data_IF_629218832906
#
_entry.id   IF_629218832906
#
_cell.length_a   1.000
_cell.length_b   1.000
_cell.length_c   1.000
_cell.angle_alpha   90.00
_cell.angle_beta   90.00
_cell.angle_gamma   90.00
#
_symmetry.space_group_name_H-M   'P 1'
#
loop_
_entity.id
_entity.type
_entity.pdbx_description
1 polymer ?
#
# COMPACT_ATOMS: atom_id res chain seq x y z
N UNK A 1 24.36 5.55 18.14
CA UNK A 1 25.15 4.17 17.33
C UNK A 1 26.69 3.39 18.39
N UNK A 2 26.20 2.30 18.74
CA UNK A 2 26.77 2.17 19.76
C UNK A 2 27.97 1.07 19.26
N UNK A 3 29.31 1.22 19.26
CA UNK A 3 29.99 0.63 18.79
C UNK A 3 30.72 -0.53 19.93
N UNK A 4 30.28 -1.74 19.67
CA UNK A 4 31.02 -2.76 20.54
C UNK A 4 32.11 -2.91 19.95
N UNK A 5 33.31 -3.63 21.25
CA UNK A 5 34.37 -4.05 20.32
C UNK A 5 34.64 -5.46 20.21
N UNK A 6 34.63 -6.24 18.93
CA UNK A 6 34.29 -7.22 19.12
C UNK A 6 35.81 -7.66 19.16
N UNK A 7 36.13 -9.19 20.47
CA UNK A 7 37.62 -9.59 20.17
C UNK A 7 38.19 -9.88 19.12
N UNK A 8 39.31 -9.55 19.13
CA UNK A 8 40.44 -9.41 18.31
C UNK A 8 40.44 -11.13 17.14
N UNK A 9 39.64 -11.37 16.40
CA UNK A 9 40.18 -11.96 14.96
C UNK A 9 41.48 -11.61 14.36
N UNK A 10 42.26 -12.21 14.24
CA UNK A 10 43.34 -11.66 13.93
C UNK A 10 43.41 -11.77 12.16
N UNK A 11 42.77 -10.36 11.91
CA UNK A 11 43.29 -10.25 9.86
C UNK A 11 44.25 -9.69 9.84
N UNK A 12 44.62 -10.65 8.50
CA UNK A 12 45.71 -10.04 7.95
C UNK A 12 45.76 -8.79 7.35
N UNK A 13 46.30 -7.47 8.07
CA UNK A 13 45.99 -6.43 7.72
C UNK A 13 47.42 -6.04 6.85
N UNK A 14 47.61 -6.89 6.12
CA UNK A 14 48.50 -6.31 4.74
C UNK A 14 48.81 -5.00 5.01
N UNK A 15 50.38 -4.66 5.04
CA UNK A 15 51.31 -3.14 5.41
C UNK A 15 51.16 -2.96 4.00
N UNK A 16 50.34 -1.75 3.41
CA UNK A 16 50.72 -0.96 2.17
C UNK A 16 50.93 -0.12 3.16
N UNK A 17 52.52 -0.02 2.53
CA UNK A 17 53.27 1.60 2.93
C UNK A 17 53.08 2.70 2.04
N UNK A 18 51.57 2.54 0.81
CA UNK A 18 51.53 3.83 0.30
C UNK A 18 50.70 4.61 1.35
N UNK A 19 50.56 6.11 1.37
CA UNK A 19 50.08 6.54 1.41
C UNK A 19 48.90 7.13 1.10
N UNK A 20 47.41 6.70 1.00
CA UNK A 20 46.13 6.81 0.50
C UNK A 20 45.27 8.21 0.92
N UNK A 21 44.84 8.59 -0.28
CA UNK A 21 44.76 9.99 -0.85
C UNK A 21 42.67 9.91 -0.11
N UNK A 22 42.75 11.33 0.82
CA UNK A 22 41.67 10.98 1.36
C UNK A 22 40.30 10.50 0.04
N UNK A 23 40.58 11.25 -1.00
CA UNK A 23 39.45 11.00 -2.11
C UNK A 23 39.43 9.91 -2.80
N UNK A 24 41.10 9.09 -2.74
CA UNK A 24 40.79 7.57 -2.93
C UNK A 24 40.50 6.76 -2.03
N UNK A 25 40.28 6.96 -0.52
CA UNK A 25 39.56 6.37 0.63
C UNK A 25 38.05 6.47 0.54
N UNK A 26 37.60 7.84 -0.32
CA UNK A 26 36.18 8.16 -0.34
C UNK A 26 35.85 7.37 -1.78
N UNK A 27 36.40 7.03 -2.73
CA UNK A 27 35.97 6.50 -3.68
C UNK A 27 36.06 4.83 -3.58
N UNK A 28 36.74 4.64 -2.48
CA UNK A 28 36.54 3.32 -2.33
C UNK A 28 35.39 3.13 -0.98
N UNK A 29 34.96 4.38 -0.49
CA UNK A 29 33.90 4.03 0.34
C UNK A 29 32.44 3.55 -0.93
N UNK A 30 32.65 4.56 -1.71
CA UNK A 30 31.29 4.61 -2.80
C UNK A 30 31.24 3.55 -3.52
N UNK A 31 32.64 2.67 -3.79
CA UNK A 31 32.63 1.33 -4.48
C UNK A 31 32.04 0.56 -4.06
N UNK A 32 32.03 0.46 -2.77
CA UNK A 32 31.71 -0.66 -1.86
C UNK A 32 30.17 -0.49 -1.36
N UNK A 33 29.58 0.67 -0.65
CA UNK A 33 28.35 0.87 -0.76
C UNK A 33 27.55 1.03 -1.87
N UNK A 34 28.25 1.38 -2.82
CA UNK A 34 27.76 1.36 -4.55
C UNK A 34 27.54 -0.09 -5.33
N UNK A 35 28.35 -0.66 -4.88
CA UNK A 35 28.20 -2.33 -5.39
C UNK A 35 27.12 -2.87 -4.29
N UNK A 36 26.88 -2.64 -3.16
CA UNK A 36 26.18 -3.36 -2.39
C UNK A 36 24.78 -2.68 -3.02
N UNK A 37 24.85 -1.62 -3.29
CA UNK A 37 23.03 -1.03 -3.77
C UNK A 37 22.74 -1.87 -5.54
N UNK A 38 24.12 -2.04 -5.97
CA UNK A 38 23.73 -3.46 -7.22
C UNK A 38 23.75 -4.47 -7.02
N UNK A 39 24.61 -4.99 -6.05
CA UNK A 39 24.33 -6.55 -5.38
C UNK A 39 22.67 -6.83 -5.31
N UNK A 40 21.87 -5.78 -4.48
CA UNK A 40 20.52 -5.84 -4.18
C UNK A 40 19.64 -5.79 -5.29
N UNK A 41 20.64 -5.48 -6.93
CA UNK A 41 18.70 -5.26 -7.87
C UNK A 41 19.15 -6.19 -8.69
N UNK A 42 17.97 -6.53 -9.01
CA UNK A 42 17.38 -7.76 -9.50
C UNK A 42 17.52 -7.53 -10.94
N UNK A 43 16.86 -6.60 -11.93
CA UNK A 43 16.40 -5.89 -13.31
C UNK A 43 18.06 -5.57 -13.91
N UNK A 44 18.29 -6.27 -14.78
CA UNK A 44 19.38 -6.00 -15.42
C UNK A 44 19.52 -4.13 -15.98
N UNK A 45 18.12 -4.05 -16.38
CA UNK A 45 18.47 -2.38 -17.05
C UNK A 45 18.55 -1.73 -16.18
N UNK A 46 17.91 -1.80 -14.88
CA UNK A 46 18.47 -0.89 -13.46
C UNK A 46 19.55 -1.22 -13.23
N UNK A 47 20.27 -2.75 -13.12
CA UNK A 47 21.93 -2.51 -12.97
C UNK A 47 23.04 -1.96 -13.72
N UNK A 48 22.59 -1.50 -15.07
CA UNK A 48 23.08 -0.96 -16.11
C UNK A 48 23.41 0.18 -15.75
N UNK A 49 22.20 1.35 -15.36
CA UNK A 49 21.69 2.47 -15.28
C UNK A 49 22.85 2.93 -13.76
N UNK A 50 22.17 1.74 -12.90
CA UNK A 50 23.12 2.30 -11.63
C UNK A 50 24.36 2.10 -11.70
N UNK A 51 25.28 1.27 -12.51
CA UNK A 51 26.81 1.09 -12.81
C UNK A 51 27.19 2.43 -13.36
N UNK A 52 26.41 2.97 -14.24
CA UNK A 52 27.07 3.59 -15.25
C UNK A 52 26.86 5.14 -14.28
N UNK A 53 25.73 5.46 -13.10
CA UNK A 53 25.84 5.95 -12.15
C UNK A 53 26.96 6.47 -11.01
N UNK A 54 27.08 5.01 -11.30
CA UNK A 54 28.39 5.15 -9.95
C UNK A 54 29.64 5.21 -10.56
N UNK A 55 30.06 4.80 -11.65
CA UNK A 55 31.08 5.31 -12.39
C UNK A 55 31.45 7.05 -12.56
N UNK A 56 30.09 7.77 -12.98
CA UNK A 56 30.25 9.37 -13.01
C UNK A 56 30.69 10.05 -11.62
N UNK A 57 30.27 8.87 -10.39
CA UNK A 57 30.33 9.74 -8.93
C UNK A 57 31.93 9.74 -8.28
N UNK A 58 32.58 8.44 -9.38
CA UNK A 58 34.04 8.68 -8.79
C UNK A 58 34.88 9.65 -9.06
N UNK A 59 36.09 10.03 -8.09
CA UNK A 59 36.77 11.33 -8.71
C UNK A 59 37.86 10.68 -9.16
N UNK A 60 38.49 9.42 -9.36
CA UNK A 60 39.74 8.99 -9.21
C UNK A 60 39.42 8.03 -10.60
N UNK A 61 39.71 7.97 -11.72
CA UNK A 61 39.49 7.10 -12.99
C UNK A 61 39.84 5.71 -12.33
N UNK A 62 40.73 5.43 -11.90
CA UNK A 62 41.78 3.55 -11.46
C UNK A 62 40.50 3.08 -10.79
N UNK A 63 39.50 3.61 -10.46
CA UNK A 63 38.29 3.26 -9.18
C UNK A 63 36.91 2.87 -10.25
N UNK A 64 36.92 3.04 -11.60
CA UNK A 64 35.85 2.95 -12.83
C UNK A 64 36.22 1.41 -13.12
N UNK A 65 37.16 0.95 -12.98
CA UNK A 65 37.14 -0.53 -13.34
C UNK A 65 37.01 -1.71 -12.40
N UNK A 66 36.76 -1.11 -11.00
CA UNK A 66 36.47 -1.86 -9.73
C UNK A 66 35.33 -1.63 -9.66
N UNK A 67 34.40 -1.29 -10.29
CA UNK A 67 33.06 -1.59 -9.90
C UNK A 67 32.55 -2.84 -10.31
N UNK A 68 32.94 -3.58 -10.91
CA UNK A 68 32.28 -4.96 -11.42
C UNK A 68 33.16 -5.90 -10.21
N UNK A 69 34.01 -5.55 -9.92
CA UNK A 69 34.69 -6.38 -8.60
C UNK A 69 34.21 -6.14 -7.68
N UNK A 70 33.72 -4.79 -7.14
CA UNK A 70 32.94 -4.60 -5.54
C UNK A 70 31.80 -5.55 -5.75
N UNK A 71 31.03 -5.18 -6.83
CA UNK A 71 29.82 -6.23 -7.07
C UNK A 71 29.74 -8.02 -6.95
N UNK A 72 30.97 -8.23 -7.51
CA UNK A 72 30.84 -9.69 -6.94
C UNK A 72 32.01 -10.43 -5.95
N UNK A 73 33.11 -9.70 -5.84
CA UNK A 73 33.89 -10.24 -4.35
C UNK A 73 33.31 -9.41 -3.31
N UNK A 74 32.52 -8.61 -3.05
CA UNK A 74 32.31 -8.52 -1.81
C UNK A 74 30.66 -8.95 -1.70
N UNK A 75 30.18 -9.66 -2.52
CA UNK A 75 28.72 -10.03 -2.37
C UNK A 75 28.80 -11.05 -0.49
N UNK A 76 29.77 -11.94 -0.11
CA UNK A 76 29.69 -11.77 0.98
C UNK A 76 29.60 -11.04 2.69
N UNK A 77 30.26 -9.81 2.01
CA UNK A 77 30.46 -8.48 2.90
C UNK A 77 29.07 -7.97 3.17
N UNK A 78 28.15 -7.83 1.83
CA UNK A 78 26.42 -7.64 1.26
C UNK A 78 25.80 -8.01 2.22
N UNK A 79 26.32 -9.29 2.38
CA UNK A 79 25.05 -10.07 3.48
C UNK A 79 25.46 -10.13 4.86
N UNK A 80 26.32 -9.48 5.16
CA UNK A 80 26.76 -9.35 6.60
C UNK A 80 26.22 -8.28 7.69
N UNK A 81 25.26 -8.94 8.78
CA UNK A 81 24.34 -8.42 9.30
C UNK A 81 25.06 -6.52 9.92
N UNK A 82 26.37 -6.60 10.42
CA UNK A 82 27.58 -5.50 10.94
C UNK A 82 27.98 -4.62 9.84
N UNK A 83 27.84 -4.84 8.39
CA UNK A 83 27.69 -4.18 7.60
C UNK A 83 26.26 -3.36 7.39
N UNK A 84 25.25 -4.38 6.98
CA UNK A 84 24.36 -3.52 7.06
C UNK A 84 23.74 -2.67 7.91
N UNK A 85 24.12 -3.09 9.29
CA UNK A 85 23.99 -2.04 10.43
C UNK A 85 24.63 -0.56 10.03
N UNK A 86 25.78 -1.05 9.28
CA UNK A 86 26.97 0.35 9.11
C UNK A 86 26.60 1.03 8.08
N UNK A 87 25.38 0.70 7.09
CA UNK A 87 25.05 0.61 5.63
C UNK A 87 23.84 2.27 6.26
N UNK A 88 23.10 1.59 7.41
CA UNK A 88 21.64 2.13 8.16
C UNK A 88 22.81 3.51 8.51
N UNK A 89 23.50 3.03 9.33
CA UNK A 89 24.19 4.26 9.97
C UNK A 89 24.49 5.40 9.02
N UNK A 90 25.13 5.27 8.03
CA UNK A 90 25.65 5.88 7.05
C UNK A 90 24.44 6.89 6.71
N UNK A 91 23.23 5.86 6.04
CA UNK A 91 22.19 6.43 5.20
C UNK A 91 21.78 7.76 6.41
N UNK A 92 21.76 7.08 7.51
CA UNK A 92 20.65 7.96 8.63
C UNK A 92 21.61 9.23 8.76
N UNK A 93 22.74 8.98 8.84
CA UNK A 93 23.93 10.16 9.34
C UNK A 93 23.74 11.23 8.07
N UNK A 94 23.83 11.15 6.93
CA UNK A 94 23.71 11.64 5.47
C UNK A 94 22.26 12.55 5.50
N UNK A 95 21.08 11.49 6.03
CA UNK A 95 20.33 11.60 5.75
C UNK A 95 19.53 13.22 6.66
N UNK A 96 20.35 13.37 8.07
CA UNK A 96 20.32 14.30 9.16
C UNK A 96 21.27 15.42 8.31
N UNK A 97 22.08 15.27 7.55
CA UNK A 97 23.62 16.14 7.10
C UNK A 97 23.13 15.91 5.80
N UNK A 98 22.34 16.48 4.88
CA UNK A 98 22.70 16.34 3.20
C UNK A 98 23.47 17.04 2.73
N UNK A 99 23.64 18.60 3.23
CA UNK A 99 25.09 19.40 2.73
C UNK A 99 26.78 19.01 3.32
N UNK A 100 26.61 17.52 3.43
CA UNK A 100 27.98 17.11 4.19
C UNK A 100 28.72 17.16 2.93
N UNK A 101 30.03 17.11 2.51
CA UNK A 101 30.74 17.02 1.28
C UNK A 101 30.83 15.42 0.57
N UNK A 102 30.54 14.82 1.77
CA UNK A 102 30.89 13.58 1.20
C UNK A 102 29.07 12.57 1.79
N UNK A 103 28.25 13.45 1.01
CA UNK A 103 26.66 12.84 1.41
C UNK A 103 25.93 12.46 0.01
N UNK A 104 27.00 12.07 -1.36
CA UNK A 104 27.18 11.74 -2.55
C UNK A 104 27.12 9.54 -1.56
N UNK A 105 27.47 9.76 -0.65
CA UNK A 105 27.69 8.19 -0.29
C UNK A 105 26.32 7.56 0.03
N UNK A 106 25.30 8.41 0.47
CA UNK A 106 23.86 7.57 0.09
C UNK A 106 23.57 7.26 -1.35
N UNK A 107 24.05 7.51 -2.32
CA UNK A 107 23.90 6.64 -3.56
C UNK A 107 23.98 4.85 -3.56
N UNK A 108 24.36 4.55 -2.32
CA UNK A 108 24.45 3.37 -2.10
C UNK A 108 23.94 2.67 -1.07
N UNK A 109 23.61 3.93 -0.12
CA UNK A 109 22.69 3.57 1.63
C UNK A 109 21.39 3.97 1.48
N UNK A 110 21.06 4.52 0.32
CA UNK A 110 19.28 5.10 0.42
C UNK A 110 18.65 4.14 0.24
N UNK A 111 18.50 2.50 -0.12
CA UNK A 111 17.69 1.62 -0.47
C UNK A 111 17.58 0.88 0.91
N UNK A 112 17.56 1.32 1.65
CA UNK A 112 18.05 0.82 3.46
C UNK A 112 17.25 1.47 4.33
N UNK A 113 16.90 3.20 4.05
CA UNK A 113 15.43 3.76 4.44
C UNK A 113 14.37 3.01 4.02
N UNK A 114 13.63 2.52 4.75
CA UNK A 114 12.34 2.10 4.16
C UNK A 114 12.25 0.88 3.70
N UNK A 115 13.51 0.28 4.06
CA UNK A 115 13.78 -1.70 3.51
C UNK A 115 12.97 -1.89 4.16
N UNK A 116 11.95 -2.30 3.48
CA UNK A 116 10.61 -3.74 4.07
C UNK A 116 9.79 -3.24 4.68
N UNK A 117 9.54 -2.10 4.19
CA UNK A 117 7.96 -1.37 5.16
C UNK A 117 7.36 -1.07 3.35
N UNK A 118 7.25 -2.22 2.41
CA UNK A 118 6.43 -1.58 1.31
C UNK A 118 4.56 -1.79 1.18
N UNK A 119 4.52 -1.95 2.96
CA UNK A 119 2.98 -1.68 3.22
C UNK A 119 2.69 -0.69 3.47
N UNK A 120 3.63 0.22 3.95
CA UNK A 120 3.45 1.67 4.29
C UNK A 120 3.34 2.31 2.97
N UNK A 121 4.22 1.60 2.25
CA UNK A 121 4.05 2.69 0.97
C UNK A 121 3.03 2.66 0.20
N UNK A 122 2.17 1.35 0.33
CA UNK A 122 1.16 1.00 0.03
C UNK A 122 -0.09 1.97 0.53
N UNK A 123 0.09 2.20 1.70
CA UNK A 123 -1.07 2.88 2.25
C UNK A 123 -0.97 4.50 1.71
N UNK A 124 0.50 4.76 1.25
CA UNK A 124 0.63 6.35 0.90
C UNK A 124 0.47 6.64 0.01
N UNK A 125 0.68 5.31 -1.15
CA UNK A 125 0.32 5.59 -2.47
C UNK A 125 -1.22 5.32 -3.12
N UNK A 126 -1.87 4.78 -1.59
CA UNK A 126 -3.22 4.96 -1.75
C UNK A 126 -4.16 5.96 -1.51
N UNK A 127 -3.33 6.59 -0.36
CA UNK A 127 -3.97 8.45 -0.21
C UNK A 127 -3.57 9.03 -1.25
N UNK A 128 -1.95 9.49 -1.57
CA UNK A 128 -1.94 10.29 -2.70
C UNK A 128 -2.78 10.01 -4.01
N UNK A 129 -3.29 9.07 -4.46
CA UNK A 129 -3.81 8.78 -5.57
C UNK A 129 -4.58 9.19 -5.61
N UNK A 130 -5.58 9.74 -4.07
CA UNK A 130 -7.00 10.01 -4.31
C UNK A 130 -7.05 11.32 -3.40
N UNK A 131 -5.70 12.10 -3.17
CA UNK A 131 -5.49 12.97 -2.17
C UNK A 131 -6.45 13.19 -0.86
N UNK A 132 -6.46 11.78 -0.40
CA UNK A 132 -7.23 11.49 0.87
C UNK A 132 -6.20 11.35 2.57
N UNK A 133 -6.15 12.15 3.15
CA UNK A 133 -5.73 11.59 4.26
C UNK A 133 -6.30 10.08 4.75
N UNK A 134 -5.18 9.20 5.61
CA UNK A 134 -4.86 7.88 5.77
C UNK A 134 -6.16 8.07 6.80
N UNK A 135 -6.84 8.68 7.43
CA UNK A 135 -8.24 8.11 8.28
C UNK A 135 -9.17 8.51 7.22
N UNK A 136 -9.14 9.12 5.88
CA UNK A 136 -10.58 9.14 4.74
C UNK A 136 -10.24 8.04 3.99
N UNK A 137 -8.93 7.26 3.88
CA UNK A 137 -8.76 6.29 2.86
C UNK A 137 -9.05 5.04 3.86
N UNK A 138 -8.54 5.14 5.30
CA UNK A 138 -9.29 3.73 6.35
C UNK A 138 -10.97 3.60 6.15
N UNK A 139 -11.36 4.49 5.83
CA UNK A 139 -12.72 4.30 6.02
C UNK A 139 -13.74 3.80 4.82
N UNK A 140 -12.49 3.76 3.48
CA UNK A 140 -12.91 2.30 2.22
C UNK A 140 -12.28 1.40 2.98
N UNK A 141 -11.59 0.27 3.79
CA UNK A 141 -11.30 -0.66 4.48
C UNK A 141 -12.67 -1.39 4.78
N UNK A 142 -13.40 -2.04 4.12
CA UNK A 142 -14.14 -2.61 4.30
C UNK A 142 -14.33 -3.96 4.76
N UNK A 143 -13.41 -4.94 4.53
CA UNK A 143 -12.90 -5.92 4.58
C UNK A 143 -12.05 -6.38 6.24
N UNK A 144 -12.05 -7.72 6.55
CA UNK A 144 -11.56 -7.66 8.43
C UNK A 144 -10.24 -7.83 7.74
N UNK A 145 -9.32 -8.28 6.96
CA UNK A 145 -8.27 -8.60 6.59
C UNK A 145 -7.56 -7.20 6.33
N UNK A 146 -7.98 -6.21 6.05
CA UNK A 146 -7.61 -4.94 5.42
C UNK A 146 -7.67 -3.84 6.65
N UNK A 147 -8.24 -4.04 7.95
CA UNK A 147 -8.53 -3.48 8.61
C UNK A 147 -7.57 -4.09 9.46
N UNK A 148 -7.30 -5.39 9.80
CA UNK A 148 -5.94 -5.77 10.53
C UNK A 148 -4.93 -5.52 10.15
N UNK A 149 -4.64 -5.45 8.56
CA UNK A 149 -3.69 -5.01 7.68
C UNK A 149 -3.12 -3.39 8.55
N UNK A 150 -4.50 -2.25 8.42
CA UNK A 150 -3.87 -0.95 8.91
C UNK A 150 -3.39 -0.72 10.35
N UNK A 151 -4.29 -1.72 11.27
CA UNK A 151 -4.15 -1.54 12.85
C UNK A 151 -2.61 -1.98 12.77
N UNK A 152 -2.06 -2.96 12.09
CA UNK A 152 -1.12 -3.55 12.26
C UNK A 152 0.23 -2.32 12.21
N UNK A 153 -0.23 -1.79 11.47
CA UNK A 153 0.46 -0.64 10.55
C UNK A 153 0.44 0.98 11.20
N UNK A 154 -0.46 1.07 11.67
CA UNK A 154 -0.79 2.47 12.23
C UNK A 154 -0.71 2.14 14.27
N UNK A 155 -0.03 1.42 14.78
CA UNK A 155 0.38 1.11 16.41
C UNK A 155 0.92 2.32 16.49
N UNK A 156 0.73 3.27 17.63
CA UNK A 156 1.16 4.44 18.46
C UNK A 156 2.54 4.44 18.59
N UNK A 157 3.01 5.16 18.96
CA UNK A 157 4.79 4.88 19.48
C UNK A 157 5.81 4.44 18.44
N UNK A 158 5.71 4.53 17.09
CA UNK A 158 6.83 3.59 16.38
C UNK A 158 7.50 4.76 15.31
N UNK A 159 7.50 6.07 16.23
CA UNK A 159 8.35 7.13 15.28
C UNK A 159 7.86 7.21 13.79
N UNK A 160 6.98 6.61 13.24
CA UNK A 160 7.10 6.39 11.61
C UNK A 160 6.53 7.28 11.00
N UNK A 161 6.56 8.74 11.59
CA UNK A 161 5.93 9.82 11.64
C UNK A 161 7.07 11.22 11.63
N UNK A 162 7.97 10.58 12.42
CA UNK A 162 9.22 11.17 13.41
C UNK A 162 10.05 11.59 12.31
N UNK A 163 10.59 12.94 11.58
CA UNK A 163 11.94 12.50 10.63
C UNK A 163 13.11 12.38 11.28
N UNK A 164 14.19 11.79 10.51
CA UNK A 164 15.21 11.22 11.13
C UNK A 164 15.27 10.08 12.18
N UNK A 165 14.10 9.43 12.45
CA UNK A 165 14.17 8.36 13.45
C UNK A 165 14.87 7.53 13.32
N UNK A 166 14.44 6.09 13.79
CA UNK A 166 15.58 4.84 13.70
C UNK A 166 14.31 3.84 12.92
N UNK A 167 13.04 3.89 13.22
CA UNK A 167 11.92 3.79 12.12
C UNK A 167 12.02 3.06 10.88
N UNK A 168 12.66 4.14 9.75
CA UNK A 168 12.76 3.73 8.54
C UNK A 168 13.92 2.68 8.29
N UNK A 169 14.95 2.40 9.37
CA UNK A 169 16.19 1.33 9.14
C UNK A 169 15.62 0.48 10.22
N UNK A 170 14.39 -0.35 10.87
CA UNK A 170 14.16 -0.71 11.17
C UNK A 170 14.63 -2.72 11.15
N UNK A 171 14.76 -2.93 9.86
CA UNK A 171 14.59 -3.92 9.58
C UNK A 171 16.31 -3.87 9.15
N UNK A 172 17.34 -3.06 8.97
CA UNK A 172 18.35 -3.09 8.32
C UNK A 172 19.16 -3.40 9.60
N UNK A 173 18.91 -1.84 10.80
CA UNK A 173 19.30 -2.01 12.23
C UNK A 173 19.13 -3.49 12.89
N UNK A 174 18.51 -4.47 12.47
CA UNK A 174 17.99 -5.73 13.03
C UNK A 174 17.11 -5.34 14.35
N UNK A 175 16.68 -4.33 14.71
CA UNK A 175 15.67 -3.88 15.84
C UNK A 175 14.22 -4.76 15.65
N UNK A 176 14.15 -5.25 14.51
CA UNK A 176 13.01 -6.16 14.00
C UNK A 176 13.38 -7.34 13.77
N UNK A 177 12.75 -8.86 13.14
CA UNK A 177 13.42 -10.12 12.85
C UNK A 177 12.56 -10.02 11.40
N UNK A 178 11.43 -9.48 11.67
CA UNK A 178 10.44 -9.11 10.74
C UNK A 178 9.89 -7.81 10.58
N UNK A 179 9.79 -7.39 9.60
CA UNK A 179 8.98 -5.63 9.57
C UNK A 179 7.32 -5.84 9.52
N UNK A 180 6.84 -5.60 10.51
CA UNK A 180 5.63 -4.83 10.69
C UNK A 180 4.63 -4.18 9.65
N UNK A 181 5.52 -3.88 8.49
CA UNK A 181 5.44 -2.80 7.54
C UNK A 181 5.28 -3.33 6.06
N UNK A 182 6.06 -4.80 6.19
CA UNK A 182 6.11 -5.41 5.23
C UNK A 182 4.88 -5.63 4.20
N UNK A 183 4.89 -5.36 2.62
CA UNK A 183 4.06 -6.13 1.79
C UNK A 183 3.61 -7.80 2.20
N UNK A 184 4.58 -8.03 2.49
CA UNK A 184 4.19 -9.64 2.75
C UNK A 184 3.39 -10.28 3.91
N UNK A 185 3.36 -9.02 4.91
CA UNK A 185 2.50 -9.47 5.96
C UNK A 185 1.08 -8.68 5.78
N UNK A 186 1.64 -7.52 5.44
CA UNK A 186 0.00 -6.94 4.79
C UNK A 186 -0.34 -7.19 3.56
N UNK A 187 -0.64 -7.99 2.94
CA UNK A 187 -0.89 -8.98 2.05
C UNK A 187 -2.46 -8.20 1.11
N UNK A 188 -3.64 -8.34 1.93
CA UNK A 188 -4.62 -7.56 2.10
C UNK A 188 -4.59 -5.87 1.19
N UNK A 189 -4.03 -5.08 2.30
CA UNK A 189 -3.65 -3.79 2.23
C UNK A 189 -2.94 -3.53 0.43
N UNK A 190 -1.97 -4.25 0.87
CA UNK A 190 -0.81 -4.31 -0.70
C UNK A 190 -1.77 -4.61 -1.54
N UNK A 191 -2.28 -5.57 -2.06
CA UNK A 191 -3.52 -6.02 -2.75
C UNK A 191 -4.35 -5.18 -3.27
N UNK A 192 -5.02 -4.17 -2.50
CA UNK A 192 -6.55 -3.55 -2.18
C UNK A 192 -5.80 -2.43 -3.25
N UNK A 193 -4.68 -1.71 -2.47
CA UNK A 193 -4.61 -0.37 -2.83
C UNK A 193 -3.45 -0.54 -5.17
N UNK A 194 -3.22 -2.03 -4.87
CA UNK A 194 -2.72 -1.98 -6.29
C UNK A 194 -3.59 -1.93 -7.08
N UNK A 195 -4.79 -2.75 -6.87
CA UNK A 195 -5.89 -3.35 -7.60
C UNK A 195 -6.14 -1.80 -7.86
N UNK A 196 -6.67 -0.96 -7.05
CA UNK A 196 -7.05 0.54 -7.52
C UNK A 196 -6.10 1.45 -8.20
N UNK A 197 -4.73 1.35 -8.15
CA UNK A 197 -3.84 1.50 -8.94
C UNK A 197 -3.45 1.26 -10.55
N UNK A 198 -4.59 -0.12 -10.83
CA UNK A 198 -4.13 -0.82 -11.89
C UNK A 198 -5.50 -0.04 -12.70
N UNK A 199 -6.42 0.29 -12.13
CA UNK A 199 -7.62 1.13 -12.68
C UNK A 199 -7.55 2.36 -12.70
N UNK A 200 -6.09 3.03 -12.69
CA UNK A 200 -5.38 4.57 -13.26
C UNK A 200 -4.10 4.37 -13.55
N UNK A 201 -4.28 3.16 -14.59
CA UNK A 201 -2.99 2.54 -14.72
C UNK A 201 -1.66 2.85 -13.74
N UNK A 202 -1.36 2.92 -12.99
CA UNK A 202 -0.13 3.64 -12.34
C UNK A 202 1.00 2.47 -12.94
N UNK A 203 1.53 2.53 -13.43
CA UNK A 203 3.23 1.52 -13.68
C UNK A 203 3.40 1.01 -12.49
N UNK A 204 3.70 1.60 -11.34
CA UNK A 204 4.06 1.09 -10.01
C UNK A 204 2.84 -0.04 -9.51
N UNK A 205 1.82 -0.28 -9.94
CA UNK A 205 1.09 -0.81 -9.73
C UNK A 205 0.64 -2.03 -10.28
N UNK A 206 0.58 -2.11 -11.46
CA UNK A 206 0.53 -2.41 -12.82
C UNK A 206 1.66 -3.74 -12.63
N UNK A 207 3.25 -3.26 -12.29
CA UNK A 207 4.13 -3.83 -11.85
C UNK A 207 4.56 -4.53 -10.36
N UNK A 208 3.48 -4.12 -9.31
CA UNK A 208 3.33 -4.39 -8.17
C UNK A 208 3.50 -6.53 -7.99
N UNK A 209 4.41 -7.10 -7.34
CA UNK A 209 4.08 -8.31 -7.02
C UNK A 209 2.79 -8.48 -6.11
N UNK A 210 2.42 -9.63 -6.75
CA UNK A 210 1.24 -10.32 -6.27
C UNK A 210 1.34 -11.18 -4.64
N UNK A 211 0.40 -11.12 -3.81
CA UNK A 211 0.89 -11.35 -2.58
C UNK A 211 -0.70 -12.05 -2.31
N UNK A 212 -0.97 -13.21 -2.42
CA UNK A 212 -2.00 -13.79 -2.36
C UNK A 212 -2.72 -13.93 -0.63
N UNK A 213 -4.08 -12.95 -0.38
CA UNK A 213 -4.37 -12.39 0.52
C UNK A 213 -5.56 -13.37 1.04
N UNK A 214 -5.79 -13.86 2.46
CA UNK A 214 -6.87 -14.38 3.07
C UNK A 214 -8.05 -13.81 2.72
N UNK A 215 -9.04 -14.09 2.07
CA UNK A 215 -10.90 -13.64 1.36
C UNK A 215 -10.18 -12.41 -0.06
N UNK A 216 -9.44 -13.13 -0.68
CA UNK A 216 -8.74 -12.06 -1.95
C UNK A 216 -10.54 -11.74 -2.55
N UNK A 217 -11.05 -12.56 -3.02
CA UNK A 217 -12.80 -12.27 -3.23
C UNK A 217 -13.22 -10.77 -2.77
N UNK A 218 -13.31 -10.68 -1.49
CA UNK A 218 -13.95 -10.01 -0.79
C UNK A 218 -13.11 -8.56 -0.92
N UNK A 219 -11.60 -8.58 -1.08
CA UNK A 219 -10.64 -7.40 -1.17
C UNK A 219 -11.10 -6.75 -2.87
N UNK A 220 -11.15 -8.12 -3.41
CA UNK A 220 -11.61 -7.49 -5.21
C UNK A 220 -12.81 -6.68 -5.17
N UNK A 221 -13.86 -7.69 -4.37
CA UNK A 221 -15.20 -6.75 -4.44
C UNK A 221 -14.89 -5.15 -3.74
N UNK A 222 -14.25 -5.04 -2.82
CA UNK A 222 -14.13 -3.98 -2.03
C UNK A 222 -13.31 -2.93 -3.13
N UNK A 223 -12.29 -3.38 -3.88
CA UNK A 223 -11.44 -2.68 -5.02
C UNK A 223 -12.43 -2.27 -5.51
N UNK A 224 -13.70 -2.99 -6.41
CA UNK A 224 -14.60 -2.44 -7.38
C UNK A 224 -15.53 -1.72 -7.34
N UNK A 225 -16.16 -1.85 -6.08
CA UNK A 225 -16.72 -0.61 -5.05
C UNK A 225 -16.03 0.66 -5.15
N UNK A 226 -14.77 0.32 -4.49
CA UNK A 226 -13.70 1.69 -4.60
C UNK A 226 -14.01 2.55 -5.91
N UNK A 227 -13.22 1.93 -7.14
CA UNK A 227 -13.38 2.26 -8.20
C UNK A 227 -14.18 2.86 -9.13
N UNK A 228 -15.37 1.92 -8.64
CA UNK A 228 -16.73 2.54 -9.06
C UNK A 228 -17.23 3.45 -8.66
N UNK A 229 -16.99 4.37 -7.23
CA UNK A 229 -17.53 5.16 -6.99
C UNK A 229 -16.74 6.23 -7.19
N UNK A 230 -15.53 6.05 -7.07
CA UNK A 230 -14.67 7.34 -7.41
C UNK A 230 -14.61 7.22 -9.16
N UNK A 231 -15.64 6.65 -10.09
CA UNK A 231 -15.72 6.77 -11.72
C UNK A 231 -16.72 7.63 -11.92
N UNK A 232 -17.80 7.41 -10.96
CA UNK A 232 -19.02 7.99 -11.32
C UNK A 232 -19.61 9.13 -10.51
N UNK A 233 -18.63 9.54 -9.25
CA UNK A 233 -18.60 10.68 -8.80
C UNK A 233 -17.28 11.41 -9.11
N UNK A 234 -17.84 12.42 -9.92
CA UNK A 234 -16.56 13.41 -9.84
C UNK A 234 -16.54 14.88 -9.40
N UNK A 235 -15.95 15.50 -9.25
CA UNK A 235 -15.49 16.49 -7.73
C UNK A 235 -15.00 17.58 -8.74
N UNK A 236 -15.50 17.58 -10.38
CA UNK A 236 -15.23 19.03 -11.17
C UNK A 236 -15.88 20.50 -10.38
N UNK A 237 -14.48 21.17 -10.23
CA UNK A 237 -14.94 22.38 -9.56
C UNK A 237 -14.43 23.41 -10.95
N UNK A 238 -14.95 24.70 -11.08
CA UNK A 238 -14.86 25.67 -12.12
C UNK A 238 -13.64 26.05 -10.84
N UNK A 239 -12.07 25.90 -11.25
CA UNK A 239 -11.21 27.29 -10.71
C UNK A 239 -11.17 28.24 -11.52
N UNK A 240 -11.25 28.56 -12.62
CA UNK A 240 -11.29 30.09 -13.00
C UNK A 240 -12.15 30.43 -13.98
N UNK A 241 -12.78 31.46 -13.49
CA UNK A 241 -14.00 32.43 -13.95
C UNK A 241 -13.81 34.07 -14.00
N UNK A 242 -14.23 34.30 -15.01
CA UNK A 242 -13.76 35.82 -15.06
C UNK A 242 -15.24 36.35 -14.05
N UNK A 243 -14.49 37.36 -13.75
CA UNK A 243 -15.28 38.33 -12.41
C UNK A 243 -16.47 38.77 -12.59
N UNK A 244 -16.94 38.74 -14.22
CA UNK A 244 -18.55 38.80 -14.07
C UNK A 244 -19.60 37.66 -14.10
N UNK A 245 -18.29 36.18 -13.35
CA UNK A 245 -18.78 34.88 -13.47
C UNK A 245 -19.07 34.51 -12.31
N UNK A 246 -18.42 35.21 -11.04
CA UNK A 246 -18.03 34.58 -9.63
C UNK A 246 -19.59 34.47 -9.23
N UNK A 247 -20.25 35.78 -9.28
CA UNK A 247 -21.70 35.25 -8.57
C UNK A 247 -22.50 33.92 -8.96
N UNK A 248 -22.29 33.77 -10.16
CA UNK A 248 -22.88 32.56 -11.12
C UNK A 248 -22.50 30.58 -10.30
N UNK A 249 -21.38 30.69 -10.60
CA UNK A 249 -20.28 29.93 -9.94
C UNK A 249 -20.73 29.63 -8.54
N UNK A 250 -20.57 30.68 -7.67
CA UNK A 250 -20.65 30.78 -6.32
C UNK A 250 -22.33 30.08 -6.24
N UNK A 251 -23.36 30.43 -6.62
CA UNK A 251 -24.68 30.06 -6.45
C UNK A 251 -24.69 28.40 -7.00
N UNK A 252 -24.32 28.18 -8.25
CA UNK A 252 -24.18 26.74 -8.36
C UNK A 252 -23.56 26.15 -7.46
N UNK A 253 -22.58 25.91 -6.84
CA UNK A 253 -21.55 25.51 -6.02
C UNK A 253 -22.74 25.20 -4.59
N UNK A 254 -23.31 26.15 -4.19
CA UNK A 254 -23.85 26.18 -3.34
C UNK A 254 -25.34 25.42 -3.39
N UNK A 255 -25.64 25.55 -4.60
CA UNK A 255 -26.93 24.94 -5.12
C UNK A 255 -26.56 23.05 -4.76
N UNK A 256 -25.51 22.75 -5.45
CA UNK A 256 -24.92 21.47 -5.17
C UNK A 256 -24.75 20.81 -3.98
N UNK A 257 -24.11 21.63 -3.35
CA UNK A 257 -23.67 21.69 -1.68
C UNK A 257 -25.10 21.44 -0.98
N UNK A 258 -25.95 22.30 -0.86
CA UNK A 258 -27.33 21.98 -0.59
C UNK A 258 -28.21 20.90 -0.86
N UNK A 259 -28.19 20.72 -2.00
CA UNK A 259 -28.17 19.29 -2.86
C UNK A 259 -27.52 18.17 -2.27
N UNK A 260 -26.33 18.09 -1.29
CA UNK A 260 -25.75 16.86 -1.19
C UNK A 260 -25.96 16.68 0.06
N UNK A 261 -25.98 17.45 0.91
CA UNK A 261 -26.56 17.55 1.88
C UNK A 261 -28.10 17.58 2.57
N UNK A 262 -28.78 17.85 1.56
CA UNK A 262 -30.13 17.31 1.49
C UNK A 262 -30.21 15.75 1.61
N UNK A 263 -29.47 15.83 0.77
CA UNK A 263 -29.13 13.86 -0.17
C UNK A 263 -28.56 12.89 1.41
N UNK A 264 -27.91 13.62 2.22
CA UNK A 264 -27.53 13.21 3.60
C UNK A 264 -28.19 12.87 5.05
N UNK A 265 -29.10 14.29 4.71
CA UNK A 265 -30.07 14.04 5.70
C UNK A 265 -31.20 12.96 5.45
N UNK A 266 -31.54 12.53 4.29
CA UNK A 266 -32.80 11.78 3.84
C UNK A 266 -32.23 10.26 3.99
N UNK A 267 -30.88 10.40 4.24
CA UNK A 267 -30.03 8.65 4.10
C UNK A 267 -30.26 8.29 6.16
N UNK A 268 -29.99 9.81 6.58
CA UNK A 268 -30.51 9.29 8.29
C UNK A 268 -31.46 9.44 8.86
N UNK A 269 -32.57 10.22 8.32
CA UNK A 269 -34.02 9.65 8.75
C UNK A 269 -34.29 8.82 8.22
N UNK A 270 -33.88 7.89 7.53
CA UNK A 270 -34.22 6.44 7.35
C UNK A 270 -33.68 5.77 8.65
N UNK A 271 -33.02 6.25 9.49
CA UNK A 271 -32.53 5.40 10.57
C UNK A 271 -33.21 5.08 12.14
N UNK A 272 -34.09 6.20 11.39
CA UNK A 272 -35.16 6.13 12.76
C UNK A 272 -36.41 5.38 12.50
N UNK A 273 -36.73 4.81 10.90
CA UNK A 273 -38.01 3.71 11.04
C UNK A 273 -37.46 2.29 11.28
N UNK A 274 -36.71 2.13 11.74
CA UNK A 274 -36.32 0.51 11.25
C UNK A 274 -36.45 0.01 13.12
N UNK A 275 -36.45 1.27 13.90
CA UNK A 275 -36.56 0.64 15.31
C UNK A 275 -38.01 0.71 15.52
N UNK A 276 -39.13 -0.04 15.63
CA UNK A 276 -40.57 -0.26 16.09
C UNK A 276 -40.31 -0.96 16.96
N UNK A 277 -40.30 -0.76 18.65
CA UNK A 277 -40.43 -1.35 19.48
C UNK A 277 -41.74 -2.56 20.05
N UNK A 278 -42.75 -2.56 19.02
CA UNK A 278 -44.10 -2.69 19.36
C UNK A 278 -44.59 -4.20 18.62
N UNK A 279 -43.46 -5.07 18.23
CA UNK A 279 -43.79 -6.49 18.52
C UNK A 279 -44.10 -7.64 19.45
N UNK A 280 -44.88 -7.26 20.38
CA UNK A 280 -45.47 -8.10 21.18
C UNK A 280 -45.26 -9.35 20.99
N UNK A 281 -44.70 -10.25 21.97
CA UNK A 281 -44.32 -11.69 21.88
C UNK A 281 -45.17 -11.72 22.81
N UNK A 282 -46.50 -13.11 22.68
CA UNK A 282 -47.26 -14.01 23.44
C UNK A 282 -47.09 -15.38 22.32
N UNK A 283 -46.41 -16.55 22.60
CA UNK A 283 -47.42 -17.74 23.20
C UNK A 283 -46.08 -18.56 22.68
N UNK A 284 -46.12 -19.03 24.46
CA UNK A 284 -45.95 -20.40 25.34
C UNK A 284 -44.97 -21.38 24.75
N UNK A 285 -44.01 -21.53 25.73
CA UNK A 285 -43.21 -22.61 26.11
C UNK A 285 -43.44 -23.80 26.88
N UNK A 286 -43.90 -24.88 26.13
CA UNK A 286 -43.31 -26.05 26.65
C UNK A 286 -43.11 -27.34 26.39
N UNK A 287 -42.14 -27.78 27.06
CA UNK A 287 -41.61 -29.19 27.02
C UNK A 287 -41.04 -30.07 25.90
N UNK A 288 -39.77 -31.03 26.06
CA UNK A 288 -38.66 -31.20 26.91
C UNK A 288 -38.30 -32.66 26.02
N UNK A 289 -37.21 -32.94 25.74
CA UNK A 289 -36.01 -33.84 26.42
C UNK A 289 -36.37 -34.92 25.25
N UNK A 290 -34.82 -35.06 24.11
CA UNK A 290 -33.98 -36.13 24.17
C UNK A 290 -33.03 -36.15 22.85
N UNK A 291 -31.69 -36.45 23.59
CA UNK A 291 -30.70 -35.98 22.50
C UNK A 291 -30.19 -37.48 22.15
N UNK A 292 -29.42 -38.36 21.32
CA UNK A 292 -28.57 -37.87 19.57
C UNK A 292 -28.67 -39.15 19.12
N UNK A 293 -28.21 -39.28 17.84
CA UNK A 293 -27.31 -39.85 16.54
C UNK A 293 -26.98 -39.51 15.42
N UNK A 294 -25.64 -38.95 15.33
CA UNK A 294 -25.50 -39.13 13.79
C UNK A 294 -25.12 -40.38 13.03
N UNK A 295 -25.19 -40.77 12.28
CA UNK A 295 -25.09 -40.39 10.81
C UNK A 295 -25.47 -41.77 9.89
N UNK A 296 -26.35 -41.05 8.76
CA UNK A 296 -26.44 -41.47 7.12
C UNK A 296 -27.32 -40.92 6.59
N UNK A 297 -26.72 -40.26 5.04
CA UNK A 297 -27.30 -41.25 3.99
C UNK A 297 -28.88 -40.55 3.02
N UNK A 298 -28.76 -39.81 1.83
CA UNK A 298 -29.47 -40.06 1.00
C UNK A 298 -30.10 -38.94 1.36
N UNK A 299 -30.45 -38.18 -0.44
CA UNK A 299 -31.50 -37.80 -0.87
C UNK A 299 -32.10 -36.08 -0.69
N UNK A 300 -32.07 -35.44 -1.66
CA UNK A 300 -32.53 -33.94 -1.55
C UNK A 300 -32.31 -32.96 -3.28
N UNK A 301 -32.44 -33.85 -3.97
CA UNK A 301 -31.96 -32.92 -5.43
C UNK A 301 -32.96 -31.91 -5.22
N UNK A 302 -32.43 -30.47 -5.72
CA UNK A 302 -33.05 -29.23 -5.78
C UNK A 302 -32.33 -28.77 -6.88
N UNK A 303 -33.31 -28.37 -7.64
CA UNK A 303 -32.91 -28.28 -9.16
C UNK A 303 -32.04 -26.99 -9.17
N UNK A 304 -31.12 -27.23 -10.51
CA UNK A 304 -29.80 -26.14 -10.31
C UNK A 304 -30.49 -25.21 -11.49
N UNK A 305 -31.65 -24.55 -11.57
CA UNK A 305 -32.36 -23.78 -12.21
C UNK A 305 -33.35 -22.37 -11.46
N UNK A 306 -33.01 -23.09 -9.88
CA UNK A 306 -33.13 -21.66 -9.12
C UNK A 306 -32.20 -20.25 -9.08
N UNK A 307 -30.85 -20.79 -9.69
CA UNK A 307 -30.05 -19.42 -9.50
C UNK A 307 -30.00 -18.14 -10.79
N UNK A 308 -30.80 -18.63 -11.44
CA UNK A 308 -30.84 -17.55 -12.94
C UNK A 308 -32.12 -16.30 -12.54
N UNK A 309 -32.36 -16.13 -11.11
CA UNK A 309 -33.81 -15.38 -10.93
C UNK A 309 -33.72 -14.34 -9.99
N UNK A 310 -32.82 -13.66 -10.06
CA UNK A 310 -32.10 -12.57 -9.38
C UNK A 310 -32.86 -11.41 -10.17
N UNK A 311 -34.25 -11.67 -10.30
CA UNK A 311 -34.40 -10.19 -11.46
C UNK A 311 -34.17 -9.14 -10.58
N UNK A 312 -33.59 -8.31 -11.04
CA UNK A 312 -33.36 -6.60 -10.40
C UNK A 312 -34.79 -6.87 -10.14
N UNK A 313 -35.58 -6.49 -9.04
CA UNK A 313 -36.92 -6.30 -7.78
C UNK A 313 -37.22 -5.28 -8.83
N UNK A 314 -37.82 -4.21 -10.04
CA UNK A 314 -38.58 -3.17 -10.44
C UNK A 314 -39.09 -2.22 -9.60
N UNK A 315 -38.56 -1.21 -9.85
CA UNK A 315 -39.76 0.45 -9.49
C UNK A 315 -39.42 0.82 -8.73
N UNK A 316 -38.14 1.17 -8.27
CA UNK A 316 -37.56 2.88 -7.38
C UNK A 316 -35.96 2.58 -8.48
N UNK A 317 -36.06 3.95 -9.03
CA UNK A 317 -35.50 4.97 -9.53
C UNK A 317 -34.70 5.62 -8.04
N UNK A 318 -33.63 4.46 -7.67
CA UNK A 318 -33.33 4.49 -6.15
C UNK A 318 -31.22 5.67 -6.90
N UNK A 319 -31.69 6.35 -6.50
CA UNK A 319 -30.25 7.58 -6.82
C UNK A 319 -29.24 6.72 -6.15
N UNK A 320 -28.16 5.96 -7.08
CA UNK A 320 -26.44 5.84 -5.85
C UNK A 320 -25.92 6.94 -5.75
N UNK A 321 -25.06 6.73 -4.80
CA UNK A 321 -25.00 8.26 -3.79
C UNK A 321 -23.86 8.75 -4.73
N UNK A 322 -24.05 10.27 -4.56
CA UNK A 322 -23.53 11.35 -5.61
C UNK A 322 -22.31 11.69 -4.86
N UNK A 323 -21.71 11.03 -3.23
CA UNK A 323 -21.01 11.59 -2.70
C UNK A 323 -19.59 10.33 -2.67
N UNK A 324 -18.58 10.63 -2.42
CA UNK A 324 -17.42 10.35 -2.32
C UNK A 324 -17.43 9.40 -0.86
N UNK A 325 -18.50 9.94 -0.02
CA UNK A 325 -17.80 9.06 1.10
C UNK A 325 -18.47 7.89 1.80
N UNK A 326 -17.64 6.88 2.00
CA UNK A 326 -17.54 5.40 2.29
C UNK A 326 -18.75 5.13 3.06
N UNK A 327 -19.34 5.67 3.99
CA UNK A 327 -20.50 5.11 4.46
C UNK A 327 -21.90 4.98 3.44
N UNK A 328 -22.16 6.24 2.98
CA UNK A 328 -23.04 6.12 1.67
C UNK A 328 -22.74 5.01 0.88
N UNK A 329 -21.86 5.08 0.61
CA UNK A 329 -21.78 3.37 -0.14
C UNK A 329 -21.92 1.77 0.18
N UNK A 330 -20.84 1.55 1.21
CA UNK A 330 -21.55 1.03 1.88
C UNK A 330 -22.57 0.84 2.85
N UNK A 331 -23.86 2.02 3.46
CA UNK A 331 -25.22 1.74 3.45
C UNK A 331 -25.91 1.49 1.95
N UNK A 332 -25.36 1.77 0.96
CA UNK A 332 -26.25 1.63 -0.34
C UNK A 332 -26.09 0.01 -0.52
N UNK A 333 -25.06 -0.37 -0.54
CA UNK A 333 -24.53 -1.69 -0.65
C UNK A 333 -24.99 -2.68 0.23
N UNK A 334 -24.99 -2.54 1.34
CA UNK A 334 -26.31 -3.05 2.72
C UNK A 334 -27.41 -3.09 2.60
N UNK A 335 -28.36 -1.76 1.96
CA UNK A 335 -29.47 -2.47 1.93
C UNK A 335 -29.97 -2.15 0.39
N UNK A 336 -29.02 -2.57 -0.76
CA UNK A 336 -30.19 -2.87 -1.71
C UNK A 336 -29.36 -4.27 -2.06
N UNK A 337 -28.16 -4.77 -1.75
CA UNK A 337 -27.38 -5.87 -2.68
C UNK A 337 -26.91 -6.74 -1.26
N UNK A 338 -27.42 -6.32 -0.09
CA UNK A 338 -26.79 -7.66 1.50
C UNK A 338 -25.34 -7.82 1.39
N UNK A 339 -24.61 -6.63 0.81
CA UNK A 339 -23.11 -6.67 1.60
C UNK A 339 -22.70 -7.55 -0.35
N UNK A 340 -23.77 -7.73 -0.90
CA UNK A 340 -22.97 -7.99 -2.14
C UNK A 340 -22.73 -7.13 -3.57
N UNK A 341 -21.37 -7.03 -4.11
CA UNK A 341 -21.49 -6.28 -5.34
C UNK A 341 -22.16 -6.52 -6.57
N UNK A 342 -22.78 -5.71 -6.63
CA UNK A 342 -23.50 -5.38 -8.38
C UNK A 342 -22.50 -6.13 -9.33
N UNK A 343 -23.71 -6.25 -10.28
CA UNK A 343 -22.80 -6.86 -11.97
C UNK A 343 -22.38 -5.97 -12.65
N UNK A 344 -23.19 -4.85 -12.52
CA UNK A 344 -22.97 -3.46 -13.56
C UNK A 344 -21.71 -2.62 -12.61
N UNK A 345 -21.45 -2.84 -11.99
CA UNK A 345 -19.92 -2.42 -11.28
C UNK A 345 -18.55 -2.98 -11.78
N UNK A 346 -19.28 -4.15 -12.34
CA UNK A 346 -17.53 -4.95 -12.48
C UNK A 346 -17.31 -4.64 -13.86
N UNK A 347 -17.89 -4.31 -15.12
CA UNK A 347 -17.34 -4.02 -16.34
C UNK A 347 -16.82 -2.47 -15.93
N UNK A 348 -16.99 -1.81 -15.34
CA UNK A 348 -16.35 0.03 -14.89
C UNK A 348 -15.13 -0.73 -14.53
N UNK A 349 -14.96 -1.44 -13.57
CA UNK A 349 -13.64 -1.54 -12.89
C UNK A 349 -12.67 -2.88 -13.98
N UNK A 350 -13.27 -3.39 -14.97
CA UNK A 350 -12.62 -4.10 -15.67
C UNK A 350 -11.96 -3.54 -16.58
N UNK A 351 -13.06 -2.51 -17.14
CA UNK A 351 -13.09 -2.20 -18.67
C UNK A 351 -11.49 -1.48 -18.33
N UNK A 352 -11.30 -0.47 -16.90
CA UNK A 352 -9.84 0.48 -17.27
C UNK A 352 -8.66 -0.92 -16.76
N UNK A 353 -8.33 -1.97 -16.69
CA UNK A 353 -7.71 -2.82 -16.29
C UNK A 353 -7.35 -3.54 -17.06
N UNK A 354 -8.54 -3.96 -18.68
CA UNK A 354 -8.04 -4.21 -19.92
C UNK A 354 -7.35 -3.14 -20.51
N UNK A 355 -6.93 -1.94 -20.39
CA UNK A 355 -5.98 -0.86 -21.26
C UNK A 355 -4.62 -0.61 -20.90
N UNK A 356 -4.12 -1.65 -20.01
CA UNK A 356 -3.07 -1.71 -19.30
C UNK A 356 -1.78 -2.63 -20.77
N UNK A 357 -0.61 -1.83 -21.43
CA UNK A 357 -0.25 -3.01 -21.49
C UNK A 357 1.10 -3.73 -20.80
N UNK A 358 1.73 -4.76 -21.12
CA UNK A 358 2.56 -5.65 -20.83
C UNK A 358 2.59 -6.35 -19.42
N UNK A 359 1.61 -6.93 -18.84
CA UNK A 359 1.47 -7.72 -18.16
C UNK A 359 3.08 -8.60 -17.87
N UNK A 360 3.83 -8.45 -16.36
CA UNK A 360 4.95 -9.00 -16.36
C UNK A 360 4.10 -10.28 -15.80
N UNK A 361 4.66 -11.67 -15.54
CA UNK A 361 4.45 -12.76 -14.92
C UNK A 361 5.06 -12.35 -13.83
N UNK A 362 4.27 -12.93 -12.29
CA UNK A 362 4.83 -12.82 -11.81
C UNK A 362 5.77 -14.62 -11.52
N UNK A 363 7.36 -14.19 -11.61
CA UNK A 363 7.98 -15.49 -11.33
C UNK A 363 7.46 -16.31 -10.00
#
# INVERSE_FOLDING_TARGET
MFSPKFTKTSTNIGSSQAAVSEDSLYDLALLILGGFRIHLATNQAYIDRLQTALKSQLITPDFVDGVEVAVTNFAQLYVDPEFIKLVCGIDMFFSVFPHHPRAKLRFGTLIMSHKDCTGLSAITSGCELMNYTTKVFSRWLMTPVLRADMNRMTVPGQEICIPYSYSPYLSGLGIVDKSPYSASLNCGLHMFTHMIGCAIPLARSVNAIYFQPSGLQSIIDNAILFIYAHSCTSALQMQFFRASEVATVKKAEEEARQFVEEMRKKLHQFQDVEEDPNHQGDDEASRDESQPSSPSSVEGGGDLDDLEGIQEAGGAELEEPTSRDALDWYMYIMKFYHGSIPQRMRPVAYEQGRRMPGIIPTG
#
